data_IF_727389761639
#
_entry.id   IF_727389761639
#
_cell.length_a   1.000
_cell.length_b   1.000
_cell.length_c   1.000
_cell.angle_alpha   90.00
_cell.angle_beta   90.00
_cell.angle_gamma   90.00
#
_symmetry.space_group_name_H-M   'P 1'
#
loop_
_entity.id
_entity.type
_entity.pdbx_description
1 polymer ?
#
# COMPACT_ATOMS: atom_id res chain seq x y z
N UNK A 1 -0.88 41.59 -25.34
CA UNK A 1 0.45 41.94 -24.39
C UNK A 1 0.69 43.33 -23.88
N UNK A 2 0.62 43.24 -22.47
CA UNK A 2 0.76 44.12 -21.73
C UNK A 2 1.99 43.64 -20.81
N UNK A 3 3.01 44.59 -20.93
CA UNK A 3 4.22 44.60 -19.87
C UNK A 3 4.84 45.62 -20.66
N UNK A 4 5.79 46.64 -19.60
CA UNK A 4 5.89 47.03 -18.45
C UNK A 4 5.99 48.13 -18.14
N UNK A 5 5.81 48.14 -17.00
CA UNK A 5 6.14 49.72 -15.73
C UNK A 5 7.14 49.04 -15.03
N UNK A 6 8.58 49.65 -14.58
CA UNK A 6 9.47 49.24 -13.61
C UNK A 6 9.20 50.67 -13.21
N UNK A 7 9.56 50.88 -11.78
CA UNK A 7 9.84 52.63 -11.31
C UNK A 7 10.69 51.77 -10.29
N UNK A 8 12.40 52.09 -10.62
CA UNK A 8 13.41 52.48 -9.69
C UNK A 8 12.79 53.49 -8.52
N UNK A 9 13.37 53.69 -7.41
CA UNK A 9 14.82 53.98 -6.80
C UNK A 9 14.72 54.47 -5.45
N UNK A 10 15.09 53.92 -4.14
CA UNK A 10 15.84 54.70 -3.27
C UNK A 10 16.90 54.32 -2.56
N UNK A 11 17.99 54.43 -2.53
CA UNK A 11 19.50 54.67 -1.71
C UNK A 11 18.90 54.95 -0.84
N UNK A 12 19.73 54.33 0.55
CA UNK A 12 20.47 55.17 1.68
C UNK A 12 21.83 54.02 1.42
N UNK A 13 22.64 55.00 1.31
CA UNK A 13 23.82 55.03 2.02
C UNK A 13 24.20 55.60 3.02
N UNK A 14 24.93 54.54 3.84
CA UNK A 14 25.39 54.84 5.55
C UNK A 14 26.73 54.18 5.77
N UNK A 15 27.49 55.26 5.35
CA UNK A 15 29.33 55.22 6.41
C UNK A 15 30.02 53.47 6.08
N UNK A 16 31.02 53.98 5.58
CA UNK A 16 32.03 53.16 5.20
C UNK A 16 33.24 53.82 7.22
N UNK A 17 33.41 52.60 7.73
CA UNK A 17 34.40 52.81 9.07
C UNK A 17 34.82 51.41 9.20
N UNK A 18 36.24 51.72 8.29
CA UNK A 18 37.83 51.22 8.63
C UNK A 18 38.00 49.99 9.44
N UNK A 19 38.29 49.02 9.10
CA UNK A 19 39.34 48.36 9.77
C UNK A 19 40.11 46.83 9.27
N UNK A 20 40.90 46.82 8.60
CA UNK A 20 41.77 45.79 8.07
C UNK A 20 42.16 44.57 8.89
N UNK A 21 41.39 43.49 8.92
CA UNK A 21 42.24 42.47 10.00
C UNK A 21 43.48 41.83 9.13
N UNK A 22 44.83 42.29 9.96
CA UNK A 22 45.87 42.00 9.40
C UNK A 22 46.40 40.90 9.46
N UNK A 23 47.03 40.46 8.45
CA UNK A 23 46.95 39.12 7.53
C UNK A 23 47.91 38.31 9.01
N UNK A 24 47.72 37.84 9.84
CA UNK A 24 48.78 37.46 11.20
C UNK A 24 48.87 36.10 10.40
N UNK A 25 49.91 35.34 9.76
CA UNK A 25 50.37 34.20 9.08
C UNK A 25 51.38 33.87 10.84
N UNK A 26 50.43 32.86 11.73
CA UNK A 26 50.69 31.92 12.48
C UNK A 26 50.67 30.86 12.21
N UNK A 27 51.82 29.93 12.03
CA UNK A 27 52.13 28.76 11.77
C UNK A 27 51.77 27.52 12.40
N UNK A 28 51.29 26.68 11.77
CA UNK A 28 50.94 25.18 12.39
C UNK A 28 50.20 24.88 13.64
N UNK A 29 48.87 24.42 14.02
CA UNK A 29 48.40 23.67 13.95
C UNK A 29 47.55 22.71 13.55
N UNK A 30 47.50 21.46 12.56
CA UNK A 30 46.55 20.75 12.09
C UNK A 30 45.82 19.34 13.22
N UNK A 31 44.88 20.39 13.69
CA UNK A 31 44.11 19.91 14.77
C UNK A 31 42.74 19.21 13.54
N UNK A 32 43.21 17.93 12.85
CA UNK A 32 42.14 17.40 12.31
C UNK A 32 41.40 16.78 13.52
N UNK A 33 40.16 17.29 13.75
CA UNK A 33 39.13 17.51 14.82
C UNK A 33 38.25 16.49 13.63
N UNK A 34 38.57 15.15 13.88
CA UNK A 34 38.34 14.01 13.32
C UNK A 34 36.82 13.87 13.78
N UNK A 35 35.69 14.64 13.10
CA UNK A 35 34.20 14.65 13.51
C UNK A 35 33.89 12.50 13.73
N UNK A 36 33.68 12.18 14.84
CA UNK A 36 33.50 11.06 15.48
C UNK A 36 32.36 10.41 14.68
N UNK A 37 32.53 9.71 13.70
CA UNK A 37 31.23 8.84 13.43
C UNK A 37 30.81 8.23 14.53
N UNK A 38 29.60 8.08 14.93
CA UNK A 38 28.95 7.79 16.23
C UNK A 38 28.88 6.25 15.36
N UNK A 39 29.66 5.12 15.64
CA UNK A 39 29.22 4.16 15.12
C UNK A 39 27.70 3.36 16.02
N UNK A 40 26.63 3.95 15.24
CA UNK A 40 25.23 3.62 15.40
C UNK A 40 24.00 3.28 14.32
N UNK A 41 24.96 3.13 13.05
CA UNK A 41 24.59 3.09 11.76
C UNK A 41 23.46 1.35 11.92
N UNK A 42 23.70 0.13 12.62
CA UNK A 42 23.12 -0.80 12.96
C UNK A 42 22.49 -1.07 13.90
N UNK A 43 21.76 0.00 14.65
CA UNK A 43 20.59 0.17 16.04
C UNK A 43 19.20 0.72 14.95
N UNK A 44 19.78 1.87 14.30
CA UNK A 44 19.35 2.25 12.89
C UNK A 44 18.75 1.53 12.06
N UNK A 45 19.35 0.71 11.68
CA UNK A 45 19.20 -0.53 10.67
C UNK A 45 18.06 -1.64 11.27
N UNK A 46 18.63 -2.00 13.20
CA UNK A 46 17.87 -2.91 13.11
C UNK A 46 16.04 -2.44 13.78
N UNK A 47 16.32 -1.14 14.35
CA UNK A 47 14.61 -0.49 14.30
C UNK A 47 13.94 -0.28 13.30
N UNK A 48 14.92 -0.55 12.08
CA UNK A 48 14.18 -0.07 10.47
C UNK A 48 13.38 -1.49 10.30
N UNK A 49 14.06 -2.39 10.21
CA UNK A 49 13.67 -3.93 10.40
C UNK A 49 12.64 -4.00 11.17
N UNK A 50 12.58 -4.08 12.47
CA UNK A 50 11.50 -4.11 13.83
C UNK A 50 10.51 -3.41 12.83
N UNK A 51 10.22 -2.34 12.15
CA UNK A 51 9.17 -1.39 12.17
C UNK A 51 8.48 -2.24 10.50
N UNK A 52 9.24 -2.51 9.99
CA UNK A 52 8.97 -3.63 8.84
C UNK A 52 8.29 -4.53 9.01
N UNK A 53 8.68 -5.42 9.82
CA UNK A 53 8.39 -6.71 10.80
C UNK A 53 7.29 -6.31 11.59
N UNK A 54 6.93 -5.39 12.56
CA UNK A 54 5.52 -5.09 12.50
C UNK A 54 4.33 -4.87 11.72
N UNK A 55 5.10 -3.91 10.60
CA UNK A 55 4.10 -3.56 9.48
C UNK A 55 3.76 -4.64 8.72
N UNK A 56 4.71 -5.66 8.92
CA UNK A 56 4.15 -7.04 7.63
C UNK A 56 3.27 -7.82 8.65
N UNK A 57 3.43 -7.98 9.58
CA UNK A 57 3.05 -8.74 10.91
C UNK A 57 1.17 -8.27 10.89
N UNK A 58 0.84 -7.16 10.94
CA UNK A 58 -0.12 -6.02 11.04
C UNK A 58 -1.02 -6.35 9.67
N UNK A 59 -0.15 -5.98 8.70
CA UNK A 59 -0.60 -6.05 7.24
C UNK A 59 -1.30 -7.61 7.29
N UNK A 60 -0.85 -8.57 7.81
CA UNK A 60 -0.91 -10.31 7.55
C UNK A 60 -2.18 -10.45 8.36
N UNK A 61 -2.53 -9.94 9.72
CA UNK A 61 -3.71 -9.95 10.40
C UNK A 61 -5.02 -9.60 9.96
N UNK A 62 -4.30 -8.14 9.20
CA UNK A 62 -5.62 -7.48 8.22
C UNK A 62 -6.11 -8.38 7.60
N UNK A 63 -5.16 -8.69 6.17
CA UNK A 63 -4.94 -9.63 5.33
C UNK A 63 -5.60 -10.82 6.01
N UNK A 64 -5.78 -11.35 6.86
CA UNK A 64 -6.19 -12.19 7.55
C UNK A 64 -7.65 -12.28 8.25
N UNK A 65 -7.98 -11.31 8.67
CA UNK A 65 -9.31 -10.78 9.38
C UNK A 65 -9.74 -10.43 7.70
N UNK A 66 -9.40 -9.78 6.59
CA UNK A 66 -10.32 -9.76 5.58
C UNK A 66 -10.87 -10.28 4.64
N UNK A 67 -9.98 -11.68 4.06
CA UNK A 67 -9.28 -12.66 3.44
C UNK A 67 -9.63 -14.30 4.15
N UNK A 68 -9.91 -14.47 5.35
CA UNK A 68 -9.90 -15.13 6.09
C UNK A 68 -8.54 -16.28 5.80
N UNK A 69 -8.42 -17.23 6.91
CA UNK A 69 -7.12 -18.29 6.93
C UNK A 69 -8.09 -19.15 5.76
N UNK A 70 -7.17 -19.40 4.62
CA UNK A 70 -7.30 -20.54 3.87
C UNK A 70 -8.67 -21.17 3.34
N UNK A 71 -8.65 -20.65 1.69
CA UNK A 71 -9.76 -21.14 1.03
C UNK A 71 -9.91 -22.21 0.67
N UNK A 72 -10.09 -23.13 2.05
CA UNK A 72 -10.69 -24.11 1.94
C UNK A 72 -12.65 -24.04 1.37
N UNK A 73 -12.94 -24.89 0.22
CA UNK A 73 -14.17 -24.04 -0.22
C UNK A 73 -15.71 -24.12 1.18
N UNK A 74 -15.81 -23.50 1.20
CA UNK A 74 -16.53 -23.27 2.34
C UNK A 74 -17.41 -24.37 2.59
N UNK A 75 -17.79 -25.52 2.90
CA UNK A 75 -18.93 -26.84 2.97
C UNK A 75 -20.32 -26.56 2.66
N UNK A 76 -20.38 -24.97 3.61
CA UNK A 76 -21.76 -24.22 2.98
C UNK A 76 -21.81 -23.99 1.78
N UNK A 77 -21.05 -23.61 0.59
CA UNK A 77 -21.57 -23.39 -0.27
C UNK A 77 -21.89 -24.67 -1.04
N UNK A 78 -21.05 -25.59 -1.20
CA UNK A 78 -21.08 -27.03 -1.60
C UNK A 78 -22.87 -27.70 -1.56
N UNK A 79 -23.11 -27.59 -0.21
CA UNK A 79 -24.17 -27.68 0.32
C UNK A 79 -25.46 -27.02 0.01
N UNK A 80 -25.01 -25.57 -0.53
CA UNK A 80 -25.88 -24.13 -0.89
C UNK A 80 -26.59 -25.30 -2.03
N UNK A 81 -25.52 -25.09 -3.33
CA UNK A 81 -25.77 -25.72 -4.59
C UNK A 81 -26.31 -27.25 -4.12
N UNK A 82 -25.81 -28.11 -3.87
CA UNK A 82 -26.82 -29.16 -3.68
C UNK A 82 -27.99 -29.14 -3.30
N UNK A 83 -28.69 -27.91 -2.82
CA UNK A 83 -30.14 -27.86 -2.78
C UNK A 83 -30.79 -27.48 -3.63
N UNK A 84 -30.22 -27.05 -4.71
CA UNK A 84 -30.47 -26.30 -6.01
C UNK A 84 -30.92 -26.82 -7.32
N UNK A 85 -31.37 -28.39 -6.80
CA UNK A 85 -31.66 -29.09 -8.03
C UNK A 85 -30.95 -29.35 -9.06
N UNK A 86 -29.54 -28.49 -9.54
CA UNK A 86 -28.80 -28.81 -10.32
C UNK A 86 -27.99 -30.18 -10.40
N UNK A 87 -27.86 -30.49 -11.51
CA UNK A 87 -26.65 -31.54 -12.10
C UNK A 87 -25.83 -31.63 -11.20
N UNK A 88 -24.92 -32.61 -11.18
CA UNK A 88 -23.81 -32.39 -10.54
C UNK A 88 -22.63 -32.13 -11.23
N UNK A 89 -22.71 -31.91 -12.90
CA UNK A 89 -22.05 -31.12 -13.83
C UNK A 89 -22.25 -29.53 -13.40
N UNK A 90 -23.48 -29.52 -13.39
CA UNK A 90 -23.50 -28.10 -13.46
C UNK A 90 -23.38 -27.00 -11.67
N UNK A 91 -23.66 -28.62 -11.16
CA UNK A 91 -22.79 -27.93 -9.24
C UNK A 91 -21.45 -27.50 -9.40
N UNK A 92 -20.27 -28.59 -10.24
CA UNK A 92 -19.00 -28.77 -9.89
C UNK A 92 -18.76 -27.44 -10.92
N UNK A 93 -19.47 -26.99 -12.03
CA UNK A 93 -18.77 -25.80 -12.97
C UNK A 93 -19.37 -24.61 -11.97
N UNK A 94 -20.70 -24.21 -11.50
CA UNK A 94 -20.80 -23.57 -10.48
C UNK A 94 -19.83 -22.99 -9.45
N UNK A 95 -19.20 -24.25 -9.05
CA UNK A 95 -18.65 -23.69 -7.68
C UNK A 95 -17.04 -23.54 -8.33
N UNK A 96 -16.88 -23.70 -9.48
CA UNK A 96 -15.02 -23.49 -9.87
C UNK A 96 -15.55 -21.64 -10.61
N UNK A 97 -17.03 -21.44 -10.80
CA UNK A 97 -16.95 -19.99 -11.56
C UNK A 97 -17.07 -19.10 -10.15
N UNK A 98 -17.73 -19.72 -9.13
CA UNK A 98 -18.06 -18.92 -7.41
C UNK A 98 -16.22 -18.39 -7.36
N UNK A 99 -15.59 -19.40 -7.58
CA UNK A 99 -14.47 -19.65 -6.66
C UNK A 99 -13.49 -18.89 -7.70
N UNK A 100 -13.74 -18.59 -9.38
CA UNK A 100 -12.81 -17.86 -9.96
C UNK A 100 -12.64 -16.52 -9.81
N UNK A 101 -13.59 -15.71 -9.23
CA UNK A 101 -13.83 -14.59 -8.36
C UNK A 101 -14.39 -14.35 -7.27
N UNK A 102 -13.76 -13.83 -6.84
CA UNK A 102 -14.14 -13.69 -4.99
C UNK A 102 -15.15 -12.72 -4.90
N UNK A 103 -15.38 -11.75 -5.91
CA UNK A 103 -16.91 -10.93 -5.81
C UNK A 103 -17.70 -12.15 -5.98
N UNK A 104 -17.58 -12.66 -6.65
CA UNK A 104 -19.05 -13.96 -7.15
C UNK A 104 -19.57 -14.97 -5.92
N UNK A 105 -18.36 -15.08 -4.91
CA UNK A 105 -18.11 -15.85 -4.31
C UNK A 105 -18.88 -15.07 -2.72
N UNK A 106 -18.62 -14.10 -2.60
CA UNK A 106 -18.71 -13.03 -2.01
C UNK A 106 -20.93 -12.38 -2.05
N UNK A 107 -20.92 -12.59 -3.11
CA UNK A 107 -22.48 -11.94 -3.83
C UNK A 107 -23.17 -13.06 -3.24
N UNK A 108 -22.80 -14.29 -4.11
CA UNK A 108 -23.43 -15.69 -3.46
C UNK A 108 -23.82 -15.57 -1.82
N UNK A 109 -22.44 -15.90 -1.33
CA UNK A 109 -22.95 -15.79 0.32
C UNK A 109 -23.88 -14.75 0.91
N UNK A 110 -24.01 -13.42 0.08
CA UNK A 110 -24.91 -12.32 0.45
C UNK A 110 -26.52 -12.96 0.45
N UNK A 111 -26.62 -13.49 -0.98
CA UNK A 111 -27.81 -13.78 -1.50
C UNK A 111 -28.61 -14.93 -0.36
N UNK A 112 -30.06 -15.36 -1.02
CA UNK A 112 -30.42 -16.20 -0.04
C UNK A 112 -31.50 -16.58 -1.17
N UNK A 113 -31.90 -18.45 -0.54
CA UNK A 113 -32.70 -18.97 -1.32
C UNK A 113 -33.34 -18.68 -2.76
N UNK A 114 -33.70 -18.01 -3.92
CA UNK A 114 -34.14 -18.12 -5.00
C UNK A 114 -33.39 -17.30 -5.89
N UNK A 115 -32.56 -16.42 -5.31
CA UNK A 115 -32.38 -15.24 -5.58
C UNK A 115 -30.75 -15.81 -6.06
N UNK A 116 -30.14 -16.50 -4.77
CA UNK A 116 -28.88 -17.76 -5.24
C UNK A 116 -29.03 -18.80 -5.75
N UNK A 117 -29.93 -18.94 -6.33
CA UNK A 117 -30.59 -20.44 -7.95
C UNK A 117 -30.44 -19.04 -9.12
N UNK A 118 -31.16 -17.80 -8.82
CA UNK A 118 -31.06 -17.37 -9.95
C UNK A 118 -29.52 -17.05 -10.30
N UNK A 119 -28.99 -16.32 -9.50
CA UNK A 119 -27.34 -15.91 -9.57
C UNK A 119 -26.55 -17.17 -9.90
N UNK A 120 -26.80 -18.65 -9.74
CA UNK A 120 -26.38 -19.42 -10.11
C UNK A 120 -26.44 -19.61 -11.27
N UNK A 121 -27.61 -20.23 -11.95
CA UNK A 121 -27.98 -20.12 -13.63
C UNK A 121 -27.66 -18.83 -14.54
N UNK A 122 -27.88 -17.43 -13.75
CA UNK A 122 -27.54 -16.55 -14.57
C UNK A 122 -25.73 -16.77 -14.72
N UNK A 123 -24.90 -17.31 -14.08
CA UNK A 123 -23.46 -17.55 -13.94
C UNK A 123 -23.14 -18.64 -14.92
N UNK A 124 -23.67 -19.53 -14.73
CA UNK A 124 -24.02 -20.66 -15.62
C UNK A 124 -24.28 -20.63 -17.48
N UNK A 125 -25.11 -19.29 -18.01
CA UNK A 125 -25.24 -19.09 -18.63
C UNK A 125 -24.22 -18.34 -19.37
N UNK A 126 -23.71 -17.03 -18.71
CA UNK A 126 -22.32 -16.83 -19.31
C UNK A 126 -21.56 -17.41 -19.52
N UNK A 127 -20.92 -18.53 -18.78
CA UNK A 127 -20.29 -19.79 -18.44
C UNK A 127 -20.29 -20.49 -20.24
N UNK A 128 -21.28 -20.93 -20.72
CA UNK A 128 -21.84 -21.86 -22.05
C UNK A 128 -21.79 -20.61 -23.32
N UNK A 129 -21.05 -19.27 -23.02
CA UNK A 129 -21.35 -18.75 -24.30
C UNK A 129 -19.99 -18.22 -24.65
N UNK A 130 -18.94 -18.28 -24.03
CA UNK A 130 -17.59 -18.39 -24.19
C UNK A 130 -17.30 -19.12 -24.83
#
# INVERSE_FOLDING_TARGET
MNEPEHINEDEDEDEVETSSPSVARRSSSSSTRKRKRAANDNDLAVAFKEMLSESVDKLGEVLQAAFGKGVDPKPEIASELSKMDLSIEDQIKALNILFEKLQNERTFLSLDGAMKKAFVLMLLGQSNRN
#
